data_IF_864849005694
#
_entry.id   IF_864849005694
#
_cell.length_a   1.000
_cell.length_b   1.000
_cell.length_c   1.000
_cell.angle_alpha   90.00
_cell.angle_beta   90.00
_cell.angle_gamma   90.00
#
_symmetry.space_group_name_H-M   'P 1'
#
loop_
_entity.id
_entity.type
_entity.pdbx_description
1 polymer ?
#
# COMPACT_ATOMS: atom_id res chain seq x y z
N UNK A 1 -23.01 -19.76 22.96
CA UNK A 1 -22.22 -20.12 21.52
C UNK A 1 -21.05 -19.41 21.40
N UNK A 2 -20.01 -19.58 21.62
CA UNK A 2 -18.75 -18.99 20.97
C UNK A 2 -18.82 -19.22 19.22
N UNK A 3 -19.66 -17.92 18.48
CA UNK A 3 -19.03 -18.25 17.20
C UNK A 3 -17.37 -18.19 16.46
N UNK A 4 -17.43 -19.51 15.70
CA UNK A 4 -16.00 -19.39 15.30
C UNK A 4 -15.86 -18.70 14.34
N UNK A 5 -14.81 -17.81 14.27
CA UNK A 5 -14.65 -16.80 13.11
C UNK A 5 -13.76 -16.98 12.26
N UNK A 6 -14.38 -17.00 11.05
CA UNK A 6 -14.19 -17.78 9.96
C UNK A 6 -12.67 -17.22 9.91
N UNK A 7 -11.61 -17.89 9.65
CA UNK A 7 -9.90 -16.99 8.92
C UNK A 7 -9.86 -16.06 8.51
N UNK A 8 -10.79 -16.36 7.25
CA UNK A 8 -10.59 -15.57 5.64
C UNK A 8 -11.72 -13.99 6.65
N UNK A 9 -12.56 -14.05 7.08
CA UNK A 9 -12.93 -13.31 7.39
C UNK A 9 -11.91 -12.44 7.98
N UNK A 10 -11.73 -13.37 9.71
CA UNK A 10 -10.21 -12.48 10.13
C UNK A 10 -9.25 -11.96 9.19
N UNK A 11 -9.00 -12.23 8.53
CA UNK A 11 -7.92 -11.52 7.36
C UNK A 11 -8.42 -10.22 6.80
N UNK A 12 -9.58 -10.31 6.28
CA UNK A 12 -10.23 -9.44 5.64
C UNK A 12 -10.41 -8.15 6.58
N UNK A 13 -10.69 -8.68 8.02
CA UNK A 13 -10.54 -7.35 8.96
C UNK A 13 -9.34 -6.82 8.63
N UNK A 14 -8.22 -7.42 9.01
CA UNK A 14 -7.22 -7.32 9.17
C UNK A 14 -6.63 -6.06 8.41
N UNK A 15 -6.46 -6.25 6.89
CA UNK A 15 -6.78 -5.43 5.83
C UNK A 15 -7.41 -4.32 5.79
N UNK A 16 -8.95 -4.29 6.31
CA UNK A 16 -9.58 -3.03 5.90
C UNK A 16 -9.35 -2.37 7.45
N UNK A 17 -8.61 -2.78 8.47
CA UNK A 17 -8.12 -1.66 9.56
C UNK A 17 -7.01 -1.62 9.05
N UNK A 18 -5.81 -2.01 8.18
CA UNK A 18 -5.14 -1.30 7.60
C UNK A 18 -5.33 -0.16 7.07
N UNK A 19 -5.87 -0.17 5.43
CA UNK A 19 -6.35 0.60 4.83
C UNK A 19 -7.23 1.84 5.09
N UNK A 20 -8.31 1.79 6.21
CA UNK A 20 -8.69 2.22 6.89
C UNK A 20 -7.94 3.07 7.70
N UNK A 21 -6.76 2.74 8.28
CA UNK A 21 -5.87 3.57 9.24
C UNK A 21 -4.98 4.57 7.85
N UNK A 22 -4.95 4.06 6.98
CA UNK A 22 -4.31 4.89 5.89
C UNK A 22 -4.87 5.98 5.39
N UNK A 23 -6.27 5.75 5.08
CA UNK A 23 -7.10 6.62 4.72
C UNK A 23 -7.58 7.46 6.32
N UNK A 24 -7.88 7.44 7.48
CA UNK A 24 -7.74 8.23 8.10
C UNK A 24 -6.40 9.14 8.80
N UNK A 25 -5.53 8.51 7.91
CA UNK A 25 -4.30 9.44 8.23
C UNK A 25 -4.58 10.72 7.17
N UNK A 26 -4.80 10.81 5.90
CA UNK A 26 -5.11 11.70 4.87
C UNK A 26 -5.98 12.86 5.14
N UNK A 27 -6.68 12.67 6.49
CA UNK A 27 -7.57 13.51 7.37
C UNK A 27 -6.50 14.46 8.02
N UNK A 28 -5.18 13.59 8.64
CA UNK A 28 -4.31 14.64 8.85
C UNK A 28 -3.97 15.79 8.30
N UNK A 29 -4.17 16.94 8.72
CA UNK A 29 -3.24 18.10 7.83
C UNK A 29 -1.55 18.18 8.07
N UNK A 30 -0.94 17.43 7.02
CA UNK A 30 0.19 17.10 7.15
C UNK A 30 1.03 18.42 6.38
N UNK A 31 0.25 19.06 5.77
CA UNK A 31 1.02 20.84 5.14
C UNK A 31 1.72 21.44 6.15
N UNK A 32 1.58 21.71 7.75
CA UNK A 32 1.33 22.28 8.95
C UNK A 32 2.45 21.26 9.36
N UNK A 33 2.66 20.26 9.45
CA UNK A 33 3.82 19.61 10.04
C UNK A 33 5.07 20.53 10.49
N UNK A 34 5.65 21.02 11.30
CA UNK A 34 6.67 21.48 12.00
C UNK A 34 7.79 20.53 12.64
N UNK A 35 7.36 19.50 12.49
CA UNK A 35 8.39 18.22 13.15
C UNK A 35 9.63 17.62 12.00
N UNK A 36 10.73 16.78 13.50
CA UNK A 36 11.34 16.43 12.17
C UNK A 36 11.44 15.71 10.86
N UNK A 37 12.23 15.79 9.71
CA UNK A 37 11.81 15.59 8.82
C UNK A 37 11.03 15.78 7.96
N UNK A 38 10.59 17.09 7.60
CA UNK A 38 9.74 17.74 7.40
C UNK A 38 9.31 17.79 5.97
N UNK A 39 9.89 17.49 5.11
CA UNK A 39 10.51 16.81 3.36
C UNK A 39 9.42 15.96 3.23
N UNK A 40 10.24 14.76 4.09
CA UNK A 40 9.59 13.51 3.73
C UNK A 40 8.25 13.24 4.55
N UNK A 41 8.07 14.13 5.65
CA UNK A 41 6.48 13.72 5.83
C UNK A 41 5.21 14.40 5.20
N UNK A 42 5.90 15.55 4.52
CA UNK A 42 4.86 16.69 3.76
C UNK A 42 4.98 15.96 2.46
N UNK A 43 6.02 15.21 1.43
CA UNK A 43 6.37 15.28 0.22
C UNK A 43 6.44 13.62 -0.10
N UNK A 44 7.33 13.09 0.71
CA UNK A 44 7.10 11.50 0.01
C UNK A 44 6.21 10.33 1.24
N UNK A 45 5.70 10.98 2.39
CA UNK A 45 4.86 9.92 3.38
C UNK A 45 3.66 9.18 2.67
N UNK A 46 2.91 9.83 1.87
CA UNK A 46 1.57 9.31 1.45
C UNK A 46 2.23 8.36 -0.09
N UNK A 47 3.87 9.26 -0.55
CA UNK A 47 4.29 8.06 -1.77
C UNK A 47 4.01 6.64 -1.28
N UNK A 48 4.73 6.72 -0.12
CA UNK A 48 5.06 5.07 0.59
C UNK A 48 3.52 4.65 1.09
N UNK A 49 2.77 5.43 1.59
CA UNK A 49 1.39 4.93 2.47
C UNK A 49 0.38 4.50 1.28
N UNK A 50 0.13 4.47 0.39
CA UNK A 50 -0.50 4.21 -0.92
C UNK A 50 -0.04 3.43 -1.17
N UNK A 51 1.02 3.12 -1.66
CA UNK A 51 1.53 1.53 -2.48
C UNK A 51 1.30 0.72 -1.47
N UNK A 52 1.38 1.21 -0.13
CA UNK A 52 1.57 0.03 0.87
C UNK A 52 -0.04 -0.59 1.64
N UNK A 53 -1.16 0.63 1.28
CA UNK A 53 -2.74 0.13 1.16
C UNK A 53 -3.09 -0.59 0.01
N UNK A 54 -2.93 -0.32 -0.91
CA UNK A 54 -2.87 -1.00 -2.23
C UNK A 54 -2.44 -2.16 -2.31
N UNK A 55 -1.43 -2.31 -2.01
CA UNK A 55 -0.60 -4.05 -1.60
C UNK A 55 -1.77 -4.60 -0.99
N UNK A 56 -2.29 -4.28 0.24
CA UNK A 56 -2.82 -5.13 1.23
C UNK A 56 -4.64 -5.24 0.46
N UNK A 57 -5.11 -4.11 0.05
CA UNK A 57 -5.84 -4.22 -0.85
C UNK A 57 -6.16 -5.02 -2.21
N UNK A 58 -4.83 -5.57 -2.97
CA UNK A 58 -4.95 -6.16 -3.76
C UNK A 58 -4.98 -7.96 -3.54
N UNK A 59 -4.42 -7.96 -1.95
CA UNK A 59 -4.77 -9.31 -1.44
C UNK A 59 -6.32 -9.26 -0.70
N UNK A 60 -7.06 -8.74 -0.81
CA UNK A 60 -8.55 -8.82 -0.59
C UNK A 60 -9.10 -9.93 -0.79
N UNK A 61 -9.22 -9.58 -2.63
CA UNK A 61 -9.83 -10.69 -3.63
C UNK A 61 -9.31 -11.88 -3.32
N UNK A 62 -10.39 -13.22 -3.01
CA UNK A 62 -10.24 -14.60 -2.58
C UNK A 62 -10.88 -15.12 -3.75
N UNK A 63 -10.84 -14.49 -4.72
CA UNK A 63 -11.97 -15.12 -6.38
C UNK A 63 -10.64 -16.14 -7.15
N UNK A 64 -11.08 -17.51 -7.52
CA UNK A 64 -10.51 -18.62 -7.61
C UNK A 64 -9.86 -18.89 -8.96
N UNK A 65 -10.83 -17.57 -9.69
CA UNK A 65 -10.37 -17.30 -10.97
C UNK A 65 -9.14 -16.49 -11.50
N UNK A 66 -8.66 -15.53 -10.69
CA UNK A 66 -7.80 -14.45 -10.92
C UNK A 66 -7.01 -14.24 -9.24
N UNK A 67 -5.90 -15.06 -8.91
CA UNK A 67 -5.51 -14.98 -7.64
C UNK A 67 -3.68 -14.50 -8.19
N UNK A 68 -4.00 -13.16 -8.03
CA UNK A 68 -2.64 -12.36 -8.65
C UNK A 68 -1.41 -12.74 -7.89
N UNK A 69 -0.56 -13.11 -7.99
CA UNK A 69 0.81 -13.40 -7.39
C UNK A 69 1.56 -12.31 -6.99
N UNK A 70 2.18 -12.35 -5.73
CA UNK A 70 2.91 -11.45 -5.10
C UNK A 70 3.99 -10.44 -6.04
N UNK A 71 4.59 -11.10 -6.91
CA UNK A 71 5.37 -10.29 -7.88
C UNK A 71 4.61 -9.33 -8.76
N UNK A 72 3.29 -9.83 -9.57
CA UNK A 72 2.73 -9.27 -10.04
C UNK A 72 1.67 -7.96 -9.55
N UNK A 73 1.59 -7.99 -8.19
CA UNK A 73 0.75 -7.07 -7.22
C UNK A 73 1.86 -5.82 -7.15
N UNK A 74 3.27 -6.61 -6.87
CA UNK A 74 4.38 -5.16 -6.93
C UNK A 74 4.87 -4.90 -8.39
N UNK A 75 4.33 -5.22 -9.46
CA UNK A 75 4.69 -4.92 -10.70
C UNK A 75 3.28 -3.73 -11.23
N UNK A 76 1.81 -3.70 -10.33
CA UNK A 76 1.31 -3.05 -10.70
C UNK A 76 1.11 -2.17 -9.73
N UNK A 77 1.55 -1.90 -8.60
CA UNK A 77 1.64 -0.88 -8.17
C UNK A 77 2.49 0.12 -8.45
N UNK A 78 4.12 -0.08 -8.49
CA UNK A 78 5.18 0.33 -9.33
C UNK A 78 5.03 0.67 -10.37
N UNK A 79 4.24 -0.11 -11.22
CA UNK A 79 4.15 0.29 -12.57
C UNK A 79 3.34 1.33 -13.07
N UNK A 80 2.14 1.21 -11.76
CA UNK A 80 1.34 2.43 -11.90
C UNK A 80 1.59 3.76 -11.89
N UNK A 81 2.95 3.76 -10.82
CA UNK A 81 2.86 4.95 -10.05
C UNK A 81 4.11 5.70 -11.33
N UNK A 82 4.87 4.77 -11.84
CA UNK A 82 5.82 4.91 -12.53
C UNK A 82 4.92 5.51 -13.99
N UNK A 83 3.80 5.10 -14.60
CA UNK A 83 3.40 5.25 -15.54
C UNK A 83 2.72 6.77 -15.03
N UNK A 84 1.91 7.25 -14.13
CA UNK A 84 2.23 8.76 -13.33
C UNK A 84 3.17 9.20 -13.23
N UNK A 85 4.52 9.38 -12.80
CA UNK A 85 5.77 10.00 -13.05
C UNK A 85 5.64 10.21 -14.53
N UNK A 86 5.40 9.17 -15.31
CA UNK A 86 5.94 9.63 -16.81
C UNK A 86 4.82 10.33 -17.76
N UNK A 87 3.58 10.41 -17.01
CA UNK A 87 3.08 11.31 -17.40
C UNK A 87 3.18 12.91 -17.22
N UNK A 88 3.52 13.03 -15.96
CA UNK A 88 3.89 14.76 -15.71
C UNK A 88 5.38 14.80 -16.29
N UNK A 89 5.82 13.96 -16.49
CA UNK A 89 7.44 14.42 -17.07
C UNK A 89 6.68 14.68 -18.99
N UNK A 90 6.03 14.13 -19.23
CA UNK A 90 5.11 13.99 -21.21
C UNK A 90 4.31 15.36 -20.73
N UNK A 91 4.19 15.98 -19.51
CA UNK A 91 3.37 17.51 -19.77
C UNK A 91 1.85 17.00 -19.12
N UNK A 92 1.16 16.10 -18.91
CA UNK A 92 0.19 15.41 -18.37
C UNK A 92 -0.33 15.23 -17.17
N UNK A 93 -0.39 15.98 -16.24
CA UNK A 93 -0.59 16.22 -14.74
C UNK A 93 -1.50 15.26 -13.85
N UNK A 94 -1.15 14.10 -13.83
CA UNK A 94 -2.25 13.38 -13.76
C UNK A 94 -1.49 12.93 -12.07
N UNK A 95 -2.68 12.94 -10.83
CA UNK A 95 -2.09 12.65 -9.63
C UNK A 95 -0.72 13.75 -8.70
N UNK A 96 -0.22 14.29 -9.58
CA UNK A 96 0.87 15.48 -9.01
C UNK A 96 1.20 16.34 -10.54
N UNK A 97 2.10 17.54 -10.03
CA UNK A 97 2.34 17.86 -10.72
C UNK A 97 3.75 18.49 -11.60
N UNK A 98 4.68 17.90 -10.68
CA UNK A 98 6.46 17.99 -11.03
C UNK A 98 6.37 16.36 -10.82
N UNK A 99 7.35 16.14 -12.01
CA UNK A 99 8.10 14.73 -11.95
C UNK A 99 9.37 14.50 -11.20
N UNK A 100 8.40 13.74 -9.73
CA UNK A 100 10.61 14.11 -8.76
C UNK A 100 10.42 11.82 -9.66
N UNK A 101 11.62 11.39 -9.61
CA UNK A 101 12.25 9.89 -9.91
C UNK A 101 12.26 9.66 -8.00
N UNK A 102 12.28 10.64 -7.21
CA UNK A 102 12.15 10.13 -5.86
C UNK A 102 10.88 9.43 -5.60
N UNK A 103 9.94 9.66 -6.04
CA UNK A 103 8.36 9.31 -6.06
C UNK A 103 8.40 7.72 -6.74
N UNK A 104 8.89 7.11 -7.38
CA UNK A 104 9.74 6.15 -7.81
C UNK A 104 9.90 4.98 -6.64
N UNK A 105 11.03 6.17 -6.29
CA UNK A 105 11.80 5.10 -5.21
C UNK A 105 10.84 4.91 -3.90
N UNK A 106 9.97 6.33 -3.65
CA UNK A 106 8.39 6.00 -2.70
C UNK A 106 7.42 4.80 -3.09
N UNK A 107 7.20 4.94 -3.89
CA UNK A 107 6.17 3.91 -5.09
C UNK A 107 6.85 2.56 -4.16
N UNK A 108 8.12 2.13 -5.18
CA UNK A 108 9.13 0.89 -5.05
C UNK A 108 8.96 0.61 -3.67
N UNK A 109 9.27 1.61 -2.34
CA UNK A 109 9.89 1.28 -0.79
C UNK A 109 8.17 1.11 0.19
N UNK A 110 7.13 1.61 -0.54
CA UNK A 110 5.83 1.28 0.07
C UNK A 110 5.62 0.14 -0.62
N UNK A 111 6.04 -0.66 -1.83
CA UNK A 111 4.74 -2.00 -2.59
C UNK A 111 5.97 -3.29 -1.62
N UNK A 112 7.52 -2.86 -1.10
CA UNK A 112 8.53 -3.68 -0.75
C UNK A 112 8.21 -3.77 1.08
N UNK A 113 7.61 -2.85 1.72
CA UNK A 113 7.70 -3.11 3.03
C UNK A 113 6.55 -3.28 3.25
N UNK A 114 5.17 -3.05 2.36
CA UNK A 114 4.09 -4.12 2.39
C UNK A 114 4.29 -5.35 2.03
N UNK A 115 4.67 -6.06 1.21
CA UNK A 115 5.44 -6.96 0.73
C UNK A 115 6.08 -7.98 1.76
N UNK A 116 7.13 -7.33 2.71
CA UNK A 116 8.24 -7.48 4.21
C UNK A 116 6.72 -7.53 5.37
N UNK A 117 6.01 -6.60 5.49
CA UNK A 117 5.28 -6.52 6.79
C UNK A 117 4.04 -8.48 6.44
N UNK A 118 3.33 -8.58 5.12
CA UNK A 118 2.86 -9.55 4.55
C UNK A 118 3.53 -10.50 4.76
N UNK A 119 4.87 -11.10 4.18
CA UNK A 119 5.27 -12.09 4.35
C UNK A 119 6.46 -12.59 5.55
N UNK A 120 6.56 -11.01 6.38
CA UNK A 120 7.44 -11.65 8.00
C UNK A 120 6.85 -11.28 8.91
N UNK A 121 6.11 -10.36 9.09
CA UNK A 121 4.78 -10.23 10.41
C UNK A 121 4.22 -10.31 10.27
N UNK A 122 2.75 -10.27 9.37
CA UNK A 122 1.51 -11.36 9.66
C UNK A 122 1.43 -12.74 9.55
N UNK A 123 2.13 -13.44 8.48
CA UNK A 123 2.39 -15.00 8.49
C UNK A 123 2.82 -15.18 10.09
N UNK A 124 3.62 -14.58 10.74
CA UNK A 124 3.94 -14.84 11.87
C UNK A 124 3.14 -14.39 13.04
N UNK A 125 3.06 -13.76 13.47
CA UNK A 125 1.62 -12.97 13.98
C UNK A 125 0.44 -13.39 14.53
N UNK A 126 -0.13 -13.72 12.70
CA UNK A 126 -1.84 -14.23 12.28
C UNK A 126 -1.88 -15.74 12.06
N UNK A 127 -2.25 -17.01 13.35
CA UNK A 127 -2.10 -18.23 12.53
C UNK A 127 -3.12 -18.39 11.21
N UNK A 128 -3.96 -17.59 11.38
CA UNK A 128 -5.22 -17.63 10.06
C UNK A 128 -4.01 -17.07 8.55
N UNK A 129 -3.20 -15.85 8.54
CA UNK A 129 -2.80 -15.38 7.56
C UNK A 129 -1.87 -16.47 6.79
N UNK A 130 -2.41 -17.15 5.52
CA UNK A 130 -2.04 -17.51 4.98
C UNK A 130 -1.38 -16.22 3.55
N UNK A 131 -0.11 -16.42 3.25
CA UNK A 131 1.02 -15.60 2.18
C UNK A 131 0.10 -16.05 1.02
N UNK A 132 -0.58 -15.03 0.35
CA UNK A 132 -0.47 -15.57 -1.06
C UNK A 132 0.23 -15.47 -2.03
N UNK A 133 -0.08 -16.68 -2.86
CA UNK A 133 1.19 -16.61 -4.11
C UNK A 133 1.23 -15.51 -4.73
#
# INVERSE_FOLDING_TARGET
MKEKTNPRTLRKVVIVIINVSVALLHFINFERYQGPWHVFVTGYLFDILLPFALYFLLCLPESTTFRLQWHWKVALIVGFGTCVELSQMAGFPIFGSTFDPLDILAYTGGAAIALAVDKLVLSRCFRFWRIQP
#
